data_IF_726831395770
#
_entry.id   IF_726831395770
#
_cell.length_a   1.000
_cell.length_b   1.000
_cell.length_c   1.000
_cell.angle_alpha   90.00
_cell.angle_beta   90.00
_cell.angle_gamma   90.00
#
_symmetry.space_group_name_H-M   'P 1'
#
loop_
_entity.id
_entity.type
_entity.pdbx_description
1 polymer ?
#
# COMPACT_ATOMS: atom_id res chain seq x y z
N UNK A 1 -47.85 -37.39 1.35
CA UNK A 1 -47.75 -38.59 2.29
C UNK A 1 -47.59 -39.37 1.11
N UNK A 2 -46.46 -40.19 0.84
CA UNK A 2 -45.85 -40.85 -0.13
C UNK A 2 -46.27 -42.50 -0.01
N UNK A 3 -46.72 -43.17 -0.64
CA UNK A 3 -46.95 -44.64 -0.93
C UNK A 3 -46.16 -45.25 -1.57
N UNK A 4 -45.48 -46.36 -0.91
CA UNK A 4 -44.71 -46.84 -1.49
C UNK A 4 -45.57 -48.40 -1.49
N UNK A 5 -45.54 -49.02 -2.95
CA UNK A 5 -45.92 -50.38 -2.92
C UNK A 5 -44.79 -51.52 -3.61
N UNK A 6 -44.82 -52.69 -3.16
CA UNK A 6 -43.95 -53.74 -3.55
C UNK A 6 -44.94 -55.09 -3.40
N UNK A 7 -44.90 -55.59 -4.69
CA UNK A 7 -45.63 -56.63 -5.22
C UNK A 7 -44.84 -57.79 -4.44
N UNK A 8 -45.86 -58.54 -3.63
CA UNK A 8 -45.59 -59.94 -3.18
C UNK A 8 -45.60 -61.22 -4.16
N UNK A 9 -45.13 -62.12 -4.08
CA UNK A 9 -44.79 -63.17 -5.21
C UNK A 9 -44.06 -64.47 -4.63
N UNK A 10 -44.86 -65.54 -4.97
CA UNK A 10 -44.35 -67.04 -4.80
C UNK A 10 -43.30 -67.30 -5.30
N UNK A 11 -42.61 -67.98 -4.76
CA UNK A 11 -41.07 -68.63 -5.67
C UNK A 11 -41.55 -68.78 -6.91
N UNK A 12 -42.77 -69.53 -6.92
CA UNK A 12 -42.98 -69.90 -8.30
C UNK A 12 -43.65 -68.81 -9.11
N UNK A 13 -43.66 -67.73 -9.09
CA UNK A 13 -44.24 -66.66 -9.29
C UNK A 13 -45.55 -66.04 -9.16
N UNK A 14 -46.68 -67.02 -9.17
CA UNK A 14 -47.76 -66.17 -8.65
C UNK A 14 -47.93 -65.22 -8.01
N UNK A 15 -48.89 -63.76 -8.11
CA UNK A 15 -49.20 -63.06 -7.01
C UNK A 15 -50.13 -63.17 -6.21
N UNK A 16 -49.39 -62.98 -4.67
CA UNK A 16 -50.12 -63.37 -3.71
C UNK A 16 -50.50 -61.49 -3.06
N UNK A 17 -50.27 -60.96 -3.08
CA UNK A 17 -50.45 -59.41 -3.02
C UNK A 17 -49.50 -58.57 -2.81
N UNK A 18 -49.44 -57.39 -2.10
CA UNK A 18 -48.43 -56.12 -2.38
C UNK A 18 -48.68 -55.72 -0.83
N UNK A 19 -47.13 -55.58 -0.43
CA UNK A 19 -46.52 -54.60 1.04
C UNK A 19 -46.68 -52.92 0.32
N UNK A 20 -47.46 -52.81 1.10
CA UNK A 20 -47.94 -51.24 1.12
C UNK A 20 -47.22 -50.51 2.66
N UNK A 21 -45.93 -49.38 2.36
CA UNK A 21 -45.36 -48.35 3.13
C UNK A 21 -45.83 -47.12 2.97
N UNK A 22 -46.25 -46.35 3.72
CA UNK A 22 -46.77 -44.68 4.14
C UNK A 22 -45.51 -44.18 4.80
N UNK A 23 -45.35 -43.28 4.30
CA UNK A 23 -43.93 -42.44 4.49
C UNK A 23 -44.71 -40.71 4.56
N UNK A 24 -44.70 -40.40 6.01
CA UNK A 24 -45.50 -39.08 6.13
C UNK A 24 -44.24 -38.00 6.71
N UNK A 25 -44.18 -37.14 5.69
CA UNK A 25 -43.16 -36.41 4.99
C UNK A 25 -43.52 -34.54 5.67
N UNK A 26 -44.76 -34.55 6.08
CA UNK A 26 -45.28 -33.69 6.88
C UNK A 26 -44.74 -33.43 8.63
N UNK A 27 -44.32 -34.43 9.12
CA UNK A 27 -44.12 -34.33 10.44
C UNK A 27 -42.41 -34.34 10.90
N UNK A 28 -41.69 -34.00 11.74
CA UNK A 28 -40.45 -33.65 12.25
C UNK A 28 -39.70 -34.98 12.03
N UNK A 29 -39.39 -35.52 10.73
CA UNK A 29 -38.92 -36.92 10.29
C UNK A 29 -37.59 -37.06 10.03
N UNK A 30 -36.97 -37.70 10.16
CA UNK A 30 -35.23 -38.49 9.74
C UNK A 30 -34.74 -37.60 8.63
N UNK A 31 -35.81 -37.18 7.82
CA UNK A 31 -35.31 -36.52 6.58
C UNK A 31 -35.02 -35.14 6.93
N UNK A 32 -36.00 -34.72 7.25
CA UNK A 32 -36.04 -32.72 7.89
C UNK A 32 -34.68 -32.66 8.61
N UNK A 33 -34.29 -33.38 9.41
CA UNK A 33 -33.42 -33.17 10.31
C UNK A 33 -32.22 -33.56 9.81
N UNK A 34 -31.78 -34.88 8.79
CA UNK A 34 -30.61 -34.49 8.19
C UNK A 34 -30.48 -33.35 6.95
N UNK A 35 -31.62 -32.94 6.58
CA UNK A 35 -31.63 -31.93 5.91
C UNK A 35 -31.52 -30.49 6.85
N UNK A 36 -31.86 -30.41 7.65
CA UNK A 36 -31.42 -29.33 8.76
C UNK A 36 -30.08 -28.70 9.33
N UNK A 37 -29.23 -30.16 9.67
CA UNK A 37 -28.34 -30.05 10.36
C UNK A 37 -27.20 -29.48 8.94
N UNK A 38 -27.49 -29.25 7.74
CA UNK A 38 -26.43 -28.33 7.24
C UNK A 38 -26.67 -27.10 6.38
N UNK A 39 -28.10 -26.87 5.97
CA UNK A 39 -28.61 -25.45 5.52
C UNK A 39 -29.72 -24.52 5.64
N UNK A 40 -29.91 -25.11 7.34
CA UNK A 40 -30.68 -23.88 8.11
C UNK A 40 -29.85 -22.92 8.07
N UNK A 41 -29.83 -21.64 7.82
CA UNK A 41 -30.02 -20.48 7.85
C UNK A 41 -31.55 -19.99 7.44
N UNK A 42 -31.94 -19.25 8.30
CA UNK A 42 -33.36 -18.88 8.41
C UNK A 42 -34.28 -18.37 7.10
N UNK A 43 -32.88 -17.92 5.67
CA UNK A 43 -33.12 -17.81 4.53
C UNK A 43 -32.84 -18.63 3.69
N UNK A 44 -32.86 -19.90 3.35
CA UNK A 44 -32.55 -20.87 2.59
C UNK A 44 -33.76 -22.00 2.65
N UNK A 45 -34.79 -22.18 1.39
CA UNK A 45 -35.38 -23.04 1.22
C UNK A 45 -34.96 -24.46 0.55
N UNK A 46 -35.17 -25.38 1.07
CA UNK A 46 -35.05 -26.79 0.19
C UNK A 46 -36.68 -27.55 0.00
N UNK A 47 -36.70 -27.58 -1.24
CA UNK A 47 -37.87 -27.88 -2.11
C UNK A 47 -37.44 -28.91 -3.02
N UNK A 48 -38.13 -30.47 -2.36
CA UNK A 48 -37.90 -31.65 -2.97
C UNK A 48 -39.32 -31.47 -4.29
N UNK A 49 -39.20 -31.82 -5.52
CA UNK A 49 -39.76 -31.92 -6.22
C UNK A 49 -40.19 -33.52 -7.15
N UNK A 50 -41.75 -34.00 -7.49
CA UNK A 50 -41.45 -35.10 -8.09
C UNK A 50 -41.13 -34.45 -9.94
N UNK A 51 -40.80 -35.40 -10.74
CA UNK A 51 -41.01 -35.22 -12.00
C UNK A 51 -41.61 -34.39 -12.92
N UNK A 52 -42.60 -34.43 -12.51
CA UNK A 52 -43.65 -33.67 -12.83
C UNK A 52 -44.11 -31.77 -12.52
N UNK A 53 -42.79 -32.02 -11.52
CA UNK A 53 -42.37 -30.35 -10.98
C UNK A 53 -43.59 -30.27 -9.43
N UNK A 54 -44.27 -31.92 -9.18
CA UNK A 54 -45.31 -31.74 -8.02
C UNK A 54 -44.33 -31.07 -6.39
N UNK A 55 -44.28 -30.14 -5.76
CA UNK A 55 -44.03 -30.18 -4.63
C UNK A 55 -44.09 -31.74 -3.55
N UNK A 56 -43.27 -32.37 -3.25
CA UNK A 56 -43.12 -33.67 -1.91
C UNK A 56 -42.87 -32.57 -1.03
N UNK A 57 -41.90 -32.10 -0.88
CA UNK A 57 -41.85 -31.36 0.69
C UNK A 57 -41.19 -29.90 0.43
N UNK A 58 -41.25 -29.22 1.35
CA UNK A 58 -40.81 -28.16 1.25
C UNK A 58 -40.63 -27.83 2.82
N UNK A 59 -39.15 -26.94 2.84
CA UNK A 59 -38.52 -26.09 4.22
C UNK A 59 -39.01 -24.60 4.99
N UNK A 60 -39.28 -23.94 3.59
CA UNK A 60 -39.45 -22.59 3.55
C UNK A 60 -40.72 -22.48 4.94
N UNK A 61 -40.58 -21.05 6.07
CA UNK A 61 -41.30 -20.87 6.73
C UNK A 61 -43.24 -20.59 6.25
N UNK A 62 -44.32 -21.22 6.38
CA UNK A 62 -45.78 -20.68 5.87
C UNK A 62 -45.90 -19.36 5.35
N UNK A 63 -45.52 -18.66 5.63
CA UNK A 63 -45.22 -17.14 5.11
C UNK A 63 -44.85 -16.82 4.36
N UNK A 64 -43.78 -17.25 3.39
CA UNK A 64 -43.12 -17.00 1.99
C UNK A 64 -44.33 -17.88 1.16
N UNK A 65 -45.53 -17.46 0.99
CA UNK A 65 -46.56 -18.08 -0.13
C UNK A 65 -46.40 -18.24 -1.44
N UNK A 66 -45.07 -19.04 -1.93
CA UNK A 66 -44.94 -19.02 -3.09
C UNK A 66 -44.39 -20.20 -3.55
N UNK A 67 -45.02 -21.88 -3.55
CA UNK A 67 -44.47 -23.03 -4.20
C UNK A 67 -43.03 -21.95 -5.56
N UNK A 68 -42.27 -22.24 -5.31
CA UNK A 68 -40.95 -22.33 -6.52
C UNK A 68 -41.78 -22.42 -7.63
N UNK A 69 -42.01 -21.27 -8.36
CA UNK A 69 -42.91 -21.35 -9.51
C UNK A 69 -41.83 -21.66 -10.28
N UNK A 70 -41.68 -23.12 -11.03
CA UNK A 70 -40.52 -23.48 -11.48
C UNK A 70 -40.88 -22.89 -13.13
N UNK A 71 -40.20 -21.42 -13.55
CA UNK A 71 -40.25 -20.62 -14.19
C UNK A 71 -40.13 -22.03 -15.77
N UNK A 72 -40.56 -21.80 -16.96
CA UNK A 72 -40.21 -22.88 -17.54
C UNK A 72 -39.24 -23.36 -18.31
N UNK A 73 -38.03 -22.09 -17.99
CA UNK A 73 -36.97 -22.26 -18.04
C UNK A 73 -36.17 -22.60 -17.32
N UNK A 74 -36.18 -22.83 -15.77
CA UNK A 74 -35.93 -24.53 -14.73
C UNK A 74 -36.21 -25.30 -14.66
N UNK A 75 -37.46 -25.60 -15.39
CA UNK A 75 -38.35 -26.77 -15.86
C UNK A 75 -37.49 -27.62 -16.96
N UNK A 76 -36.88 -26.83 -18.21
CA UNK A 76 -36.08 -27.17 -19.85
C UNK A 76 -34.98 -27.44 -19.08
N UNK A 77 -33.81 -26.49 -18.24
CA UNK A 77 -32.80 -26.51 -17.54
C UNK A 77 -32.79 -28.44 -16.49
N UNK A 78 -33.52 -28.60 -16.08
CA UNK A 78 -33.68 -29.61 -15.32
C UNK A 78 -34.29 -30.94 -15.95
N UNK A 79 -34.51 -30.48 -17.42
CA UNK A 79 -34.74 -32.13 -17.55
C UNK A 79 -33.48 -32.33 -18.63
N UNK A 80 -32.71 -31.40 -18.86
CA UNK A 80 -31.43 -31.82 -19.72
C UNK A 80 -30.15 -32.00 -18.93
N UNK A 81 -29.85 -31.49 -17.54
CA UNK A 81 -29.11 -31.61 -16.80
C UNK A 81 -29.60 -32.01 -15.19
N UNK A 82 -28.77 -32.95 -15.06
CA UNK A 82 -28.44 -33.95 -13.69
C UNK A 82 -28.68 -32.87 -12.29
N UNK A 83 -27.74 -31.53 -12.29
CA UNK A 83 -27.56 -30.85 -11.73
C UNK A 83 -27.29 -29.34 -12.37
N UNK A 84 -27.50 -28.12 -11.17
CA UNK A 84 -26.98 -26.77 -11.89
C UNK A 84 -27.51 -26.18 -10.91
N UNK A 85 -27.24 -24.92 -11.45
CA UNK A 85 -27.64 -23.23 -10.90
C UNK A 85 -28.31 -22.42 -11.81
N UNK A 86 -29.41 -22.00 -11.44
CA UNK A 86 -30.13 -21.02 -11.84
C UNK A 86 -29.97 -19.65 -11.40
N UNK A 87 -29.42 -18.79 -11.75
CA UNK A 87 -30.00 -17.35 -10.95
C UNK A 87 -31.31 -16.72 -11.58
N UNK A 88 -32.22 -16.78 -10.84
CA UNK A 88 -33.22 -15.61 -11.15
C UNK A 88 -33.51 -14.12 -10.84
N UNK A 89 -34.48 -13.60 -10.75
CA UNK A 89 -34.30 -11.99 -10.36
C UNK A 89 -34.38 -11.72 -8.87
N UNK A 90 -34.83 -12.50 -8.43
CA UNK A 90 -35.53 -12.33 -6.77
C UNK A 90 -34.92 -13.54 -6.15
N UNK A 91 -34.09 -14.84 -6.71
CA UNK A 91 -33.42 -16.07 -5.64
C UNK A 91 -32.67 -16.63 -6.94
N UNK A 92 -31.86 -17.03 -6.31
CA UNK A 92 -30.51 -17.80 -6.47
C UNK A 92 -31.20 -19.33 -6.37
N UNK A 93 -31.58 -20.54 -7.44
CA UNK A 93 -31.30 -21.93 -6.99
C UNK A 93 -30.34 -22.73 -7.71
N UNK A 94 -30.06 -23.38 -6.66
CA UNK A 94 -29.77 -24.93 -7.19
C UNK A 94 -31.03 -26.07 -7.06
N UNK A 95 -30.53 -27.04 -8.18
CA UNK A 95 -30.84 -27.92 -8.38
C UNK A 95 -30.24 -29.28 -8.39
N UNK A 96 -30.82 -30.30 -7.80
CA UNK A 96 -29.56 -31.87 -8.27
C UNK A 96 -31.25 -33.08 -8.29
N UNK A 97 -31.32 -33.51 -9.37
CA UNK A 97 -31.69 -34.74 -9.70
C UNK A 97 -31.50 -36.00 -8.95
N UNK A 98 -32.22 -36.83 -8.38
CA UNK A 98 -31.72 -38.04 -7.98
C UNK A 98 -32.58 -39.13 -9.49
N UNK A 99 -31.18 -40.17 -9.24
CA UNK A 99 -31.35 -40.74 -10.79
C UNK A 99 -32.08 -41.79 -10.44
N UNK A 100 -32.07 -42.64 -9.12
CA UNK A 100 -33.47 -43.90 -8.53
C UNK A 100 -34.65 -43.50 -8.26
N UNK A 101 -34.99 -42.45 -7.48
CA UNK A 101 -36.27 -41.67 -7.16
C UNK A 101 -36.91 -40.74 -8.13
N UNK A 102 -36.22 -40.38 -9.11
CA UNK A 102 -36.75 -39.23 -9.96
C UNK A 102 -37.17 -38.13 -8.98
N UNK A 103 -36.39 -38.03 -8.01
CA UNK A 103 -36.90 -36.75 -7.47
C UNK A 103 -35.75 -35.22 -7.58
N UNK A 104 -36.29 -34.46 -7.76
CA UNK A 104 -35.76 -33.42 -7.84
C UNK A 104 -35.21 -32.30 -6.75
N UNK A 105 -34.21 -32.24 -5.87
CA UNK A 105 -34.17 -31.39 -4.60
C UNK A 105 -33.36 -30.43 -5.44
N UNK A 106 -34.46 -29.35 -4.50
CA UNK A 106 -34.23 -27.47 -5.33
C UNK A 106 -33.87 -26.88 -4.15
N UNK A 107 -32.99 -25.75 -3.87
CA UNK A 107 -32.14 -24.91 -2.60
C UNK A 107 -32.38 -23.89 -3.30
N UNK A 108 -33.17 -23.06 -3.09
CA UNK A 108 -33.28 -21.59 -3.29
C UNK A 108 -33.20 -20.34 -1.86
N UNK A 109 -32.28 -19.58 -2.35
CA UNK A 109 -31.86 -18.35 -1.54
C UNK A 109 -32.63 -17.20 -2.34
N UNK A 110 -32.98 -16.05 -1.32
CA UNK A 110 -33.31 -14.60 -1.74
C UNK A 110 -31.96 -13.56 -2.33
N UNK A 111 -31.85 -13.42 -3.41
CA UNK A 111 -30.62 -12.40 -4.28
C UNK A 111 -30.42 -11.21 -2.60
N UNK A 112 -31.17 -10.63 -2.50
CA UNK A 112 -31.15 -9.79 -1.08
C UNK A 112 -29.67 -10.44 -0.72
N UNK A 113 -30.26 -11.53 0.09
CA UNK A 113 -29.70 -12.21 0.95
C UNK A 113 -27.67 -12.03 0.74
N UNK A 114 -27.88 -12.54 -0.38
CA UNK A 114 -26.44 -13.35 -1.29
C UNK A 114 -26.09 -11.42 -1.77
N UNK A 115 -26.63 -10.74 -1.72
CA UNK A 115 -26.41 -9.35 -2.29
C UNK A 115 -26.07 -8.25 -1.08
N UNK A 116 -26.77 -8.47 0.11
CA UNK A 116 -26.42 -7.83 0.96
C UNK A 116 -24.85 -8.45 1.80
N UNK A 117 -24.72 -9.52 1.89
CA UNK A 117 -23.56 -10.27 2.72
C UNK A 117 -22.05 -9.71 2.02
N UNK A 118 -22.43 -9.70 0.05
CA UNK A 118 -21.37 -8.87 -0.82
C UNK A 118 -21.20 -7.44 -0.57
N UNK A 119 -21.85 -6.67 -0.66
CA UNK A 119 -21.94 -5.16 -0.31
C UNK A 119 -21.17 -5.18 1.26
N UNK A 120 -21.56 -5.84 2.44
CA UNK A 120 -21.35 -6.01 3.47
C UNK A 120 -19.39 -6.14 3.52
N UNK A 121 -19.20 -7.14 2.62
CA UNK A 121 -17.87 -7.37 2.40
C UNK A 121 -17.15 -6.61 1.73
N UNK A 122 -18.00 -6.12 0.50
CA UNK A 122 -17.20 -5.08 -0.41
C UNK A 122 -16.78 -3.76 0.72
N UNK A 123 -17.78 -2.91 1.70
CA UNK A 123 -17.39 -2.22 2.16
C UNK A 123 -16.41 -2.13 3.42
N UNK A 124 -16.16 -3.57 3.65
CA UNK A 124 -15.06 -3.80 4.60
C UNK A 124 -14.14 -3.70 4.50
N UNK A 125 -13.85 -4.12 3.17
CA UNK A 125 -12.38 -4.38 2.46
C UNK A 125 -12.20 -3.19 1.86
N UNK A 126 -12.96 -2.38 1.23
CA UNK A 126 -12.90 -0.84 0.65
C UNK A 126 -12.08 -0.05 1.43
N UNK A 127 -13.32 0.47 2.86
CA UNK A 127 -12.46 0.55 3.82
C UNK A 127 -11.15 0.60 4.80
N UNK A 128 -10.72 -0.98 4.47
CA UNK A 128 -9.63 -1.35 5.09
C UNK A 128 -8.52 -0.95 3.63
N UNK A 129 -8.77 -0.55 2.47
CA UNK A 129 -7.96 -0.57 1.65
C UNK A 129 -7.73 1.58 1.33
N UNK A 130 -8.57 2.01 1.86
CA UNK A 130 -8.60 3.31 1.61
C UNK A 130 -7.49 3.61 3.34
N UNK A 131 -7.94 3.06 4.43
CA UNK A 131 -6.89 3.10 5.52
C UNK A 131 -5.41 2.92 4.91
N UNK A 132 -5.47 2.34 4.83
CA UNK A 132 -3.75 1.46 3.94
C UNK A 132 -3.29 2.65 3.02
N UNK A 133 -4.22 3.19 2.60
CA UNK A 133 -3.77 4.12 1.24
C UNK A 133 -3.16 5.62 1.96
N UNK A 134 -4.03 5.92 3.27
CA UNK A 134 -4.32 6.84 3.65
C UNK A 134 -2.87 6.81 4.84
N UNK A 135 -2.68 5.58 5.64
CA UNK A 135 -1.20 5.60 6.58
C UNK A 135 0.27 5.86 5.50
N UNK A 136 0.16 4.77 4.16
CA UNK A 136 1.01 5.13 3.35
C UNK A 136 1.42 6.43 3.17
N UNK A 137 0.20 7.29 2.47
CA UNK A 137 0.79 8.90 2.00
C UNK A 137 0.83 9.61 3.13
N UNK A 138 0.13 9.52 4.20
CA UNK A 138 0.90 10.54 5.69
C UNK A 138 1.72 9.75 5.99
N UNK A 139 2.34 8.60 6.27
CA UNK A 139 4.08 8.27 5.84
C UNK A 139 4.76 8.50 5.84
N UNK A 140 4.51 8.56 3.78
CA UNK A 140 5.70 9.48 3.22
C UNK A 140 5.77 10.56 3.20
N UNK A 141 4.41 11.53 3.65
CA UNK A 141 4.19 12.82 4.09
C UNK A 141 5.33 13.13 4.63
N UNK A 142 4.89 12.51 6.24
CA UNK A 142 6.32 12.89 7.23
C UNK A 142 7.58 12.38 6.90
N UNK A 143 7.76 11.24 6.10
CA UNK A 143 9.49 10.61 6.09
C UNK A 143 9.70 11.80 5.06
N UNK A 144 9.61 12.32 4.11
CA UNK A 144 9.96 12.93 3.47
C UNK A 144 9.98 14.69 4.46
N UNK A 145 8.79 15.15 4.68
CA UNK A 145 9.22 16.27 6.19
C UNK A 145 10.17 16.27 6.65
N UNK A 146 10.79 14.71 7.43
CA UNK A 146 11.83 14.46 8.56
C UNK A 146 13.31 14.24 7.99
N UNK A 147 13.26 13.94 6.75
CA UNK A 147 14.43 13.43 6.52
C UNK A 147 14.90 14.42 5.08
N UNK A 148 14.31 13.71 4.01
CA UNK A 148 14.51 14.22 2.67
C UNK A 148 14.60 15.81 2.71
N UNK A 149 13.36 16.75 3.31
CA UNK A 149 13.66 18.20 3.41
C UNK A 149 15.44 18.97 3.78
N UNK A 150 15.33 18.45 5.42
CA UNK A 150 16.61 19.21 5.69
C UNK A 150 17.68 18.60 5.03
N UNK A 151 17.71 16.90 4.65
CA UNK A 151 18.85 16.68 3.62
C UNK A 151 19.00 17.97 2.38
N UNK A 152 17.97 17.76 1.69
CA UNK A 152 18.17 18.72 0.49
C UNK A 152 18.49 20.19 0.66
N UNK A 153 17.93 20.78 2.14
CA UNK A 153 18.54 22.23 2.64
C UNK A 153 19.89 22.30 2.13
N UNK A 154 20.70 20.73 2.92
CA UNK A 154 22.03 20.54 3.40
C UNK A 154 22.67 20.58 2.58
N UNK A 155 22.40 19.84 1.16
CA UNK A 155 22.60 19.80 -0.15
C UNK A 155 22.82 20.98 -0.87
N UNK A 156 21.76 21.94 -0.58
CA UNK A 156 21.69 23.18 -1.61
C UNK A 156 22.47 23.79 -0.91
N UNK A 157 22.99 24.47 0.23
CA UNK A 157 23.67 25.14 1.22
C UNK A 157 25.40 25.12 0.75
N UNK A 158 25.66 23.38 0.39
CA UNK A 158 27.06 23.26 0.01
C UNK A 158 27.15 23.29 -1.39
N UNK A 159 26.06 23.21 -2.58
CA UNK A 159 26.16 23.85 -4.28
C UNK A 159 25.96 25.57 -4.65
N UNK A 160 25.51 25.97 -2.94
CA UNK A 160 25.91 27.49 -3.38
C UNK A 160 27.41 27.76 -2.89
N UNK A 161 28.06 28.50 -3.43
CA UNK A 161 29.54 29.01 -2.83
C UNK A 161 29.45 30.16 -2.03
N UNK A 162 28.48 30.92 -1.74
CA UNK A 162 27.95 31.32 -0.60
C UNK A 162 28.37 30.88 0.88
N UNK A 163 28.72 29.65 0.93
CA UNK A 163 28.97 28.60 2.02
C UNK A 163 30.31 29.22 2.75
N UNK A 164 31.22 30.23 2.52
CA UNK A 164 33.05 30.44 3.24
C UNK A 164 33.30 31.30 4.32
N UNK A 165 31.28 32.07 4.64
CA UNK A 165 31.23 33.03 5.69
C UNK A 165 30.15 32.86 6.46
N UNK A 166 29.67 31.46 7.11
CA UNK A 166 28.07 31.57 7.20
C UNK A 166 28.35 30.31 8.42
N UNK A 167 28.86 30.00 9.54
CA UNK A 167 28.58 29.35 10.34
C UNK A 167 27.10 28.95 11.17
N UNK A 168 26.44 30.36 11.10
CA UNK A 168 25.55 30.33 11.81
C UNK A 168 24.21 29.46 10.94
N UNK A 169 24.26 29.27 9.90
CA UNK A 169 23.48 28.86 8.66
C UNK A 169 23.07 27.16 9.30
N UNK A 170 24.38 26.41 9.27
CA UNK A 170 24.58 25.25 9.74
C UNK A 170 23.45 24.81 11.10
N UNK A 171 23.54 25.74 12.16
CA UNK A 171 22.95 25.59 13.51
C UNK A 171 21.41 25.33 13.34
N UNK A 172 20.89 25.97 12.59
CA UNK A 172 19.91 26.10 12.19
C UNK A 172 18.77 24.91 12.27
N UNK A 173 19.72 23.94 11.36
CA UNK A 173 18.79 22.88 11.47
C UNK A 173 18.31 21.74 12.17
N UNK A 174 17.49 21.74 12.64
CA UNK A 174 17.13 20.66 13.88
C UNK A 174 16.96 19.26 13.63
N UNK A 175 18.19 18.81 13.13
CA UNK A 175 17.99 17.08 12.90
C UNK A 175 17.90 16.11 14.11
N UNK A 176 16.58 15.59 14.03
CA UNK A 176 16.13 14.47 15.28
C UNK A 176 16.99 13.11 15.23
N UNK A 177 18.08 12.81 14.72
CA UNK A 177 18.65 11.75 14.55
C UNK A 177 19.93 11.91 15.03
N UNK A 178 20.70 11.68 16.20
CA UNK A 178 22.36 11.74 16.58
C UNK A 178 23.11 11.17 15.70
N UNK A 179 22.69 10.46 14.96
CA UNK A 179 23.90 10.40 13.68
C UNK A 179 24.36 11.57 12.75
N UNK A 180 22.95 12.49 12.47
CA UNK A 180 22.75 13.59 11.54
C UNK A 180 24.01 14.99 12.29
N UNK A 181 23.36 14.63 13.91
CA UNK A 181 23.93 15.67 14.76
C UNK A 181 25.63 15.16 14.59
N UNK A 182 25.80 14.27 14.92
CA UNK A 182 27.78 13.99 14.56
C UNK A 182 27.98 14.32 13.54
N UNK A 183 27.28 14.29 12.31
CA UNK A 183 27.67 14.41 10.64
C UNK A 183 27.97 15.86 10.54
N UNK A 184 26.63 16.76 10.79
CA UNK A 184 27.01 17.84 11.00
C UNK A 184 28.35 18.49 11.60
N UNK A 185 28.30 18.07 13.05
CA UNK A 185 29.79 18.56 13.93
C UNK A 185 30.77 18.15 13.28
N UNK A 186 31.05 17.27 12.48
CA UNK A 186 32.14 16.41 12.03
C UNK A 186 32.55 17.31 10.55
N UNK A 187 31.36 17.98 10.02
CA UNK A 187 31.61 18.94 8.85
C UNK A 187 32.02 20.15 9.18
N UNK A 188 31.29 20.68 10.28
CA UNK A 188 31.72 21.71 10.67
C UNK A 188 33.18 22.07 11.39
N UNK A 189 33.78 21.23 11.52
CA UNK A 189 35.02 20.85 12.43
C UNK A 189 36.05 20.60 11.20
N UNK A 190 35.37 20.00 9.57
CA UNK A 190 36.53 19.78 8.47
C UNK A 190 36.06 20.99 7.62
N UNK A 191 35.69 21.43 7.48
CA UNK A 191 35.15 22.86 6.88
C UNK A 191 36.02 23.79 7.61
N UNK A 192 35.90 24.34 9.06
CA UNK A 192 37.48 25.26 9.73
C UNK A 192 38.64 24.97 9.33
N UNK A 193 39.01 23.27 9.40
CA UNK A 193 40.27 23.27 8.95
C UNK A 193 40.25 23.75 7.29
N UNK A 194 39.77 23.32 6.19
CA UNK A 194 39.69 23.77 5.37
C UNK A 194 39.71 24.98 5.09
N UNK A 195 38.92 25.75 5.18
CA UNK A 195 38.84 27.23 5.33
C UNK A 195 39.93 27.82 5.85
N UNK A 196 40.45 27.45 6.93
CA UNK A 196 41.71 28.02 7.68
C UNK A 196 43.15 27.45 6.67
N UNK A 197 43.18 26.38 6.41
CA UNK A 197 44.29 26.22 5.29
C UNK A 197 44.12 26.97 4.04
N UNK A 198 42.84 27.15 3.48
CA UNK A 198 42.55 28.22 2.49
C UNK A 198 43.39 29.62 2.63
N UNK A 199 43.04 29.98 4.30
CA UNK A 199 43.52 31.28 4.59
C UNK A 199 45.38 31.45 4.49
N UNK A 200 45.48 30.03 5.23
CA UNK A 200 47.28 29.98 4.85
C UNK A 200 47.91 30.09 3.80
N UNK A 201 46.99 29.86 2.88
CA UNK A 201 47.98 29.75 1.73
C UNK A 201 47.14 31.10 0.99
N UNK A 202 46.31 31.64 0.85
CA UNK A 202 45.97 33.10 0.53
C UNK A 202 47.07 33.98 1.17
N UNK A 203 47.39 33.81 2.17
CA UNK A 203 48.28 34.48 2.57
C UNK A 203 49.75 34.21 2.27
N UNK A 204 49.80 33.55 1.93
CA UNK A 204 51.57 32.77 1.42
C UNK A 204 51.54 33.28 -0.06
N UNK A 205 50.68 33.28 -0.85
CA UNK A 205 50.42 33.44 -2.00
C UNK A 205 50.48 35.43 -2.49
N UNK A 206 49.81 35.94 -1.10
CA UNK A 206 49.64 37.37 -0.95
C UNK A 206 50.56 38.45 -0.26
N UNK A 207 51.60 37.46 0.50
CA UNK A 207 53.01 37.83 0.99
C UNK A 207 53.90 37.50 0.11
N UNK A 208 55.38 38.53 0.21
CA UNK A 208 56.79 37.84 -0.27
C UNK A 208 57.24 37.60 1.20
N UNK A 209 57.67 36.32 1.09
CA UNK A 209 58.48 35.14 2.00
C UNK A 209 60.00 36.02 2.66
N UNK A 210 60.49 36.86 1.85
CA UNK A 210 61.88 37.60 2.46
C UNK A 210 61.59 38.64 3.34
N UNK A 211 59.94 39.53 3.03
CA UNK A 211 60.14 40.73 3.76
C UNK A 211 58.83 40.44 4.48
N UNK A 212 57.62 40.02 4.86
CA UNK A 212 56.89 39.82 5.11
C UNK A 212 55.57 40.69 4.16
N UNK A 213 55.68 41.13 3.60
CA UNK A 213 55.25 42.55 2.61
C UNK A 213 53.73 41.87 2.32
N UNK A 214 53.03 42.37 1.58
CA UNK A 214 52.19 41.71 0.02
C UNK A 214 53.00 42.15 -0.62
N UNK A 215 53.10 41.01 -1.78
CA UNK A 215 53.16 40.77 -3.36
C UNK A 215 52.69 42.00 -3.91
N UNK A 216 52.95 41.80 -5.01
CA UNK A 216 52.70 42.31 -6.45
C UNK A 216 51.09 42.22 -6.33
N UNK A 217 50.90 41.05 -6.18
CA UNK A 217 49.07 40.62 -6.12
C UNK A 217 48.76 40.88 -4.83
N UNK A 218 48.94 40.68 -4.12
CA UNK A 218 48.40 41.11 -2.53
C UNK A 218 48.19 43.03 -2.43
N UNK A 219 48.96 43.54 -3.11
CA UNK A 219 49.22 45.06 -2.96
C UNK A 219 48.09 45.34 -3.92
N UNK A 220 48.10 44.83 -4.98
CA UNK A 220 46.68 45.30 -6.04
C UNK A 220 45.22 44.71 -5.41
N UNK A 221 45.81 43.80 -4.31
CA UNK A 221 43.71 43.53 -3.58
C UNK A 221 43.44 44.23 -2.77
N UNK A 222 44.89 44.79 -2.17
CA UNK A 222 44.22 45.76 -1.16
C UNK A 222 43.62 47.02 -1.64
N UNK A 223 44.18 47.48 -2.80
CA UNK A 223 44.31 48.82 -3.86
C UNK A 223 42.76 48.62 -3.99
N UNK A 224 42.29 47.56 -4.17
CA UNK A 224 40.63 47.19 -4.58
C UNK A 224 39.81 47.35 -3.07
N UNK A 225 40.53 47.63 -1.89
CA UNK A 225 39.16 47.41 -1.03
C UNK A 225 39.79 49.13 -0.28
N UNK A 226 40.95 49.26 -0.43
CA UNK A 226 41.13 50.99 -0.17
C UNK A 226 40.18 51.75 -0.95
N UNK A 227 40.70 51.70 -2.56
CA UNK A 227 39.59 52.68 -3.20
C UNK A 227 38.36 53.04 -2.87
N UNK A 228 37.39 52.54 -1.90
CA UNK A 228 36.24 52.66 -1.29
C UNK A 228 36.50 53.58 -0.06
N UNK A 229 37.75 54.14 0.05
CA UNK A 229 37.75 54.94 1.49
C UNK A 229 38.27 56.27 0.46
N UNK A 230 37.84 57.86 1.16
CA UNK A 230 38.11 58.77 0.81
C UNK A 230 39.33 59.26 1.25
N UNK A 231 39.90 59.84 0.31
CA UNK A 231 41.12 60.61 0.72
C UNK A 231 42.46 59.66 1.10
N UNK A 232 43.04 59.49 0.24
CA UNK A 232 44.21 58.61 0.88
C UNK A 232 45.54 59.27 0.17
N UNK A 233 46.71 58.48 0.22
CA UNK A 233 48.04 59.10 0.01
C UNK A 233 48.92 58.33 -0.08
N UNK A 234 49.72 58.03 -1.05
CA UNK A 234 50.72 57.15 -1.54
C UNK A 234 52.20 57.60 -1.48
N UNK A 235 52.91 56.65 -0.83
CA UNK A 235 54.40 56.79 -0.66
C UNK A 235 54.92 55.76 -1.65
N UNK A 236 55.93 56.15 -2.90
CA UNK A 236 56.70 55.47 -3.10
C UNK A 236 57.94 55.43 -2.84
N UNK A 237 59.11 54.24 -2.51
CA UNK A 237 60.02 54.73 -2.14
C UNK A 237 60.68 53.42 -2.47
N UNK A 238 61.80 54.06 -3.87
CA UNK A 238 62.87 53.70 -4.41
C UNK A 238 63.92 53.13 -4.00
N UNK A 239 64.69 51.61 -3.88
CA UNK A 239 65.84 50.93 -3.06
C UNK A 239 66.97 51.14 -4.01
N UNK A 240 67.55 52.72 -3.96
CA UNK A 240 68.69 52.95 -4.87
C UNK A 240 69.96 51.33 -4.47
N UNK A 241 70.51 51.18 -6.22
CA UNK A 241 71.59 50.30 -5.75
C UNK A 241 71.50 48.72 -5.46
N UNK A 242 69.94 48.34 -5.33
CA UNK A 242 69.52 46.87 -4.92
C UNK A 242 69.74 46.05 -5.49
N UNK A 243 70.32 46.26 -6.64
CA UNK A 243 70.65 44.95 -7.42
C UNK A 243 72.17 44.64 -6.85
N UNK A 244 72.83 45.35 -6.40
CA UNK A 244 74.34 45.19 -6.69
C UNK A 244 74.10 44.36 -4.88
N UNK A 245 73.27 44.32 -4.02
CA UNK A 245 73.21 43.37 -2.91
C UNK A 245 72.51 42.34 -3.45
N UNK A 246 71.65 42.13 -4.19
CA UNK A 246 70.89 40.95 -4.55
C UNK A 246 72.15 40.34 -4.70
N UNK A 247 72.88 40.42 -6.10
CA UNK A 247 74.54 39.85 -6.69
C UNK A 247 75.61 39.40 -5.92
N UNK A 248 75.16 40.03 -4.93
CA UNK A 248 76.41 39.78 -3.66
C UNK A 248 76.30 38.84 -2.42
N UNK A 249 75.09 38.45 -2.13
CA UNK A 249 74.05 37.70 -1.25
C UNK A 249 73.92 36.65 -1.57
N UNK A 250 73.28 36.29 -3.34
CA UNK A 250 72.36 35.68 -4.33
C UNK A 250 71.12 35.38 -3.68
N UNK A 251 70.52 35.09 -4.79
CA UNK A 251 68.83 34.90 -5.19
C UNK A 251 68.49 34.93 -4.21
N UNK A 252 68.95 33.79 -3.15
CA UNK A 252 67.97 33.13 -1.75
C UNK A 252 67.77 34.31 -0.75
N UNK A 253 68.90 35.45 -1.05
CA UNK A 253 68.54 36.23 0.08
C UNK A 253 68.35 38.04 -0.03
N UNK A 254 67.95 37.77 -1.48
CA UNK A 254 67.83 38.94 -2.40
C UNK A 254 66.38 39.32 -3.20
N UNK A 255 65.42 39.78 -2.16
CA UNK A 255 63.78 39.74 -3.05
C UNK A 255 64.06 40.95 -4.25
#
# INVERSE_FOLDING_TARGET
>A
MIMLSHPLRSPDGHYLGYLGGSIYLKKQSMLSDIISLHFYKDNVSVTIVDRDGKVIFNTAPTMTRSPVNLTPQLKTYMSNNLNGSFAGRDYLVGYAGLKKSNWNIIVSTPSEVVTSMLFNTVKKISGLVLAILFFITTGVAFLSSRIAKPLEQLARLVQTNDSLTSPEKLSSIRAWYQEAYLLREAMEKRFRLVSAQFAALSDEAMTDPLTGLYNRRGFYEQLTYIKNLKNQCAIAVDIDHFKAINDRFGHSTGG
#
